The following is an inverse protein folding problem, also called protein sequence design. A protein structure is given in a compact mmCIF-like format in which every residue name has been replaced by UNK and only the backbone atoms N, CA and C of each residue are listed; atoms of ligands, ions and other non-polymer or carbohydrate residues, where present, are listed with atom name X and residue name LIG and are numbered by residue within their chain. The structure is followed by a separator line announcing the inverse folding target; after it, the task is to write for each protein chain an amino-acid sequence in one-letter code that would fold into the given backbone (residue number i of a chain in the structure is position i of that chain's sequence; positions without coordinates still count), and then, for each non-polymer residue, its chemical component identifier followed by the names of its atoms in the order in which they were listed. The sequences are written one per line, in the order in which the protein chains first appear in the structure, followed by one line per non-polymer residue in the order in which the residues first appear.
data_IF_918513605066
#
_entry.id   IF_918513605066
#
_cell.length_a   1.000
_cell.length_b   1.000
_cell.length_c   1.000
_cell.angle_alpha   90.00
_cell.angle_beta   90.00
_cell.angle_gamma   90.00
#
_symmetry.space_group_name_H-M   'P 1'
#
loop_
_entity.id
_entity.type
_entity.pdbx_description
1 polymer ?
#
# COMPACT_ATOMS: atom_id res chain seq x y z
N UNK A 1 14.14 -39.27 33.36
CA UNK A 1 13.79 -38.18 33.10
C UNK A 1 14.99 -37.81 32.65
N UNK A 2 14.40 -37.76 31.07
CA UNK A 2 15.32 -36.41 29.84
C UNK A 2 14.43 -35.75 29.31
N UNK A 3 13.75 -34.57 29.64
CA UNK A 3 13.60 -33.67 28.61
C UNK A 3 13.46 -33.19 27.70
N UNK A 4 13.39 -33.53 26.29
CA UNK A 4 14.20 -33.25 25.15
C UNK A 4 12.78 -31.82 24.55
N UNK A 5 13.67 -30.85 24.96
CA UNK A 5 13.49 -28.91 24.68
C UNK A 5 13.46 -29.04 23.33
N UNK A 6 12.51 -29.40 22.46
CA UNK A 6 12.24 -28.96 21.18
C UNK A 6 12.29 -26.87 21.26
N UNK A 7 13.32 -26.81 20.45
CA UNK A 7 13.51 -25.45 19.82
C UNK A 7 12.32 -25.76 18.67
N UNK A 8 10.98 -24.91 18.32
CA UNK A 8 10.65 -24.42 17.59
C UNK A 8 10.93 -23.53 17.22
N UNK A 9 11.24 -23.45 16.00
CA UNK A 9 11.62 -21.93 15.11
C UNK A 9 10.46 -20.58 14.85
N UNK A 10 10.59 -20.20 14.65
CA UNK A 10 9.49 -18.95 14.85
C UNK A 10 9.31 -19.09 12.74
N UNK A 11 8.41 -18.98 12.27
CA UNK A 11 8.30 -19.03 10.99
C UNK A 11 7.58 -18.07 10.24
N UNK A 12 8.43 -17.13 9.29
CA UNK A 12 8.19 -15.97 8.30
C UNK A 12 8.05 -16.37 6.83
N UNK A 13 6.77 -16.12 6.41
CA UNK A 13 6.16 -16.28 5.04
C UNK A 13 5.94 -14.74 4.22
N UNK A 14 6.79 -15.02 3.25
CA UNK A 14 6.41 -13.91 2.36
C UNK A 14 5.79 -14.05 1.27
N UNK A 15 4.24 -13.37 1.39
CA UNK A 15 3.21 -13.41 0.08
C UNK A 15 3.56 -12.52 -0.86
N UNK A 16 4.23 -13.53 -1.77
CA UNK A 16 4.45 -12.71 -2.93
C UNK A 16 3.25 -12.82 -3.96
N UNK A 17 3.17 -11.79 -4.89
CA UNK A 17 2.18 -11.90 -5.69
C UNK A 17 2.66 -13.35 -6.93
N UNK A 18 1.46 -13.41 -7.69
CA UNK A 18 2.16 -15.11 -8.65
C UNK A 18 2.83 -14.52 -9.71
N UNK A 19 3.81 -14.95 -9.95
CA UNK A 19 4.60 -15.23 -10.94
C UNK A 19 3.78 -15.50 -12.06
N UNK A 20 3.75 -15.43 -13.37
CA UNK A 20 3.43 -16.00 -14.92
C UNK A 20 4.10 -16.77 -14.92
N UNK A 21 4.39 -18.59 -14.90
CA UNK A 21 5.10 -19.37 -15.58
C UNK A 21 4.58 -19.29 -17.64
N UNK A 22 5.45 -19.72 -18.34
CA UNK A 22 5.41 -19.02 -19.49
C UNK A 22 4.57 -20.51 -20.22
N UNK A 23 4.44 -21.57 -19.32
CA UNK A 23 3.94 -22.67 -19.80
C UNK A 23 2.57 -22.98 -19.07
N UNK A 24 1.17 -22.76 -20.15
CA UNK A 24 0.46 -23.59 -20.49
C UNK A 24 -0.65 -22.58 -20.43
N UNK A 25 -1.19 -22.45 -22.00
CA UNK A 25 -2.65 -22.37 -22.45
C UNK A 25 -3.81 -23.69 -21.73
N UNK A 26 -4.73 -22.84 -21.38
CA UNK A 26 -5.99 -23.79 -21.05
C UNK A 26 -5.31 -24.15 -19.37
N UNK A 27 -5.57 -23.32 -18.21
CA UNK A 27 -5.88 -24.05 -16.93
C UNK A 27 -6.56 -23.35 -16.03
N UNK A 28 -7.90 -23.94 -16.01
CA UNK A 28 -8.55 -23.60 -14.28
C UNK A 28 -7.48 -23.59 -13.54
N UNK A 29 -7.36 -22.51 -12.96
CA UNK A 29 -6.25 -22.33 -11.10
C UNK A 29 -7.32 -22.47 -10.23
N UNK A 30 -7.64 -23.65 -9.59
CA UNK A 30 -8.23 -23.95 -8.29
C UNK A 30 -6.96 -23.21 -7.32
N UNK A 31 -7.33 -21.88 -6.64
CA UNK A 31 -6.29 -21.76 -5.60
C UNK A 31 -6.36 -22.89 -4.44
N UNK A 32 -5.96 -23.50 -4.21
CA UNK A 32 -5.74 -24.42 -2.63
C UNK A 32 -5.62 -23.21 -1.56
N UNK A 33 -6.95 -23.15 -1.20
CA UNK A 33 -7.25 -22.33 -0.10
C UNK A 33 -6.50 -23.49 1.56
N UNK A 34 -6.33 -23.71 2.33
CA UNK A 34 -6.04 -24.35 3.36
C UNK A 34 -7.15 -24.21 4.24
N UNK A 35 -8.43 -25.22 3.48
CA UNK A 35 -9.56 -26.27 4.30
C UNK A 35 -9.08 -26.66 4.54
N UNK A 36 -9.33 -26.82 6.12
CA UNK A 36 -9.53 -28.22 6.73
C UNK A 36 -11.12 -28.71 6.53
N UNK A 37 -11.25 -30.18 5.87
CA UNK A 37 -12.35 -30.90 5.55
C UNK A 37 -13.25 -30.66 6.06
N UNK A 38 -14.51 -30.11 5.34
CA UNK A 38 -15.69 -29.64 5.67
C UNK A 38 -16.16 -28.82 4.61
N UNK A 39 -16.99 -29.11 3.24
CA UNK A 39 -17.30 -28.40 2.28
C UNK A 39 -18.43 -27.33 2.78
N UNK A 40 -18.10 -26.00 2.18
CA UNK A 40 -19.06 -24.78 2.30
C UNK A 40 -19.08 -24.70 1.27
N UNK A 41 -20.14 -24.45 0.86
CA UNK A 41 -20.89 -23.70 -0.41
C UNK A 41 -20.98 -22.77 -0.95
N UNK A 42 -19.47 -21.72 -0.63
CA UNK A 42 -19.18 -20.58 -1.02
C UNK A 42 -17.92 -20.29 -2.39
N UNK A 43 -18.50 -20.46 -3.16
CA UNK A 43 -17.89 -20.22 -4.79
C UNK A 43 -17.15 -19.12 -4.44
N UNK A 44 -15.85 -18.76 -4.19
CA UNK A 44 -14.83 -17.69 -4.02
C UNK A 44 -14.21 -17.82 -5.28
N UNK A 45 -13.97 -16.40 -5.85
CA UNK A 45 -13.62 -16.23 -7.21
C UNK A 45 -12.34 -14.75 -7.32
N UNK A 46 -11.62 -14.71 -6.63
CA UNK A 46 -10.66 -13.82 -6.72
C UNK A 46 -9.84 -13.51 -8.24
N UNK A 47 -10.30 -12.89 -9.06
CA UNK A 47 -9.76 -12.38 -10.65
C UNK A 47 -8.68 -11.50 -10.38
N UNK A 48 -7.59 -11.56 -10.45
CA UNK A 48 -6.77 -10.81 -11.04
C UNK A 48 -6.45 -9.71 -10.50
N UNK A 49 -6.32 -8.99 -9.44
CA UNK A 49 -6.53 -7.85 -8.46
C UNK A 49 -5.69 -6.82 -8.55
N UNK A 50 -5.21 -5.92 -8.77
CA UNK A 50 -4.46 -4.67 -9.41
C UNK A 50 -4.47 -3.88 -7.83
N UNK A 51 -5.10 -4.31 -6.72
CA UNK A 51 -4.82 -4.04 -5.65
C UNK A 51 -4.37 -4.63 -4.32
N UNK A 52 -3.29 -4.64 -3.22
CA UNK A 52 -2.55 -4.86 -2.21
C UNK A 52 -3.38 -4.27 -0.93
N UNK A 53 -4.63 -5.32 -0.58
CA UNK A 53 -5.29 -4.97 0.18
C UNK A 53 -5.50 -6.40 1.76
N UNK A 54 -5.19 -5.53 2.96
CA UNK A 54 -5.78 -7.07 3.87
C UNK A 54 -7.59 -6.54 4.65
N UNK A 55 -8.22 -8.07 4.50
CA UNK A 55 -9.61 -7.95 5.22
C UNK A 55 -9.57 -8.99 5.74
N UNK A 56 -10.91 -9.04 7.01
CA UNK A 56 -11.35 -10.00 7.66
C UNK A 56 -13.01 -10.40 7.18
N UNK A 57 -12.69 -11.11 7.30
CA UNK A 57 -14.35 -12.46 6.54
C UNK A 57 -14.63 -13.13 7.95
N UNK A 58 -15.80 -12.75 7.82
CA UNK A 58 -16.58 -14.12 9.25
C UNK A 58 -16.90 -15.41 8.15
N UNK A 59 -16.78 -16.30 8.24
CA UNK A 59 -17.17 -17.84 7.86
C UNK A 59 -17.90 -18.72 8.57
N UNK A 60 -19.35 -18.76 8.29
CA UNK A 60 -20.29 -19.56 9.33
C UNK A 60 -19.33 -20.96 9.62
N UNK A 61 -19.27 -21.46 10.68
CA UNK A 61 -18.80 -22.98 10.74
C UNK A 61 -19.77 -23.35 11.70
N UNK A 62 -20.75 -24.14 11.65
CA UNK A 62 -21.65 -24.95 12.32
C UNK A 62 -21.99 -23.86 13.17
N UNK A 63 -22.39 -23.84 14.48
CA UNK A 63 -23.10 -23.29 15.40
C UNK A 63 -22.40 -21.55 15.81
N UNK A 64 -21.54 -20.98 15.12
CA UNK A 64 -20.52 -20.39 15.56
C UNK A 64 -19.56 -19.29 13.83
N UNK A 65 -18.93 -18.52 14.06
CA UNK A 65 -18.31 -17.59 13.28
C UNK A 65 -16.96 -18.31 13.40
N UNK A 66 -16.60 -18.27 12.46
CA UNK A 66 -14.79 -18.33 12.31
C UNK A 66 -14.37 -16.84 11.49
N UNK A 67 -13.39 -16.14 11.62
CA UNK A 67 -13.18 -14.96 11.68
C UNK A 67 -11.74 -15.55 10.78
N UNK A 68 -11.81 -15.77 9.09
CA UNK A 68 -11.10 -15.93 8.32
C UNK A 68 -10.31 -14.74 7.79
N UNK A 69 -9.03 -14.05 7.83
CA UNK A 69 -8.54 -13.43 7.24
C UNK A 69 -7.62 -13.52 5.78
N UNK A 70 -8.04 -12.26 5.02
CA UNK A 70 -7.65 -12.74 3.93
C UNK A 70 -6.98 -11.59 3.61
N UNK A 71 -5.57 -11.54 3.23
CA UNK A 71 -4.53 -10.91 2.36
C UNK A 71 -4.69 -10.94 1.02
N UNK A 72 -4.94 -10.26 0.37
CA UNK A 72 -4.63 -9.60 -1.11
C UNK A 72 -3.64 -8.86 -1.62
N UNK A 73 -2.40 -9.93 -2.07
CA UNK A 73 -1.76 -9.29 -2.59
C UNK A 73 -1.32 -8.97 -4.38
N UNK A 74 -1.34 -7.91 -4.17
CA UNK A 74 -1.93 -7.51 -5.75
C UNK A 74 -0.76 -7.75 -7.07
N UNK A 75 -1.64 -8.33 -8.15
CA UNK A 75 -0.87 -9.40 -9.01
C UNK A 75 0.12 -8.71 -9.60
N UNK A 76 1.48 -9.76 -10.05
CA UNK A 76 2.55 -9.62 -10.16
C UNK A 76 3.06 -9.47 -11.92
N UNK A 77 1.36 -9.66 -12.35
CA UNK A 77 1.61 -9.80 -14.37
C UNK A 77 0.77 -8.44 -14.55
N UNK A 78 1.15 -7.82 -15.72
CA UNK A 78 0.27 -6.70 -16.36
C UNK A 78 1.08 -5.03 -15.61
N UNK A 79 0.39 -4.94 -15.26
CA UNK A 79 0.55 -3.24 -14.63
C UNK A 79 2.18 -3.24 -13.83
N UNK A 80 2.62 -3.95 -13.58
CA UNK A 80 3.59 -4.38 -12.43
C UNK A 80 4.70 -4.07 -13.25
N UNK A 81 5.11 -4.13 -14.94
CA UNK A 81 5.81 -3.75 -15.74
C UNK A 81 5.60 -2.56 -16.49
N UNK A 82 4.54 -2.07 -15.87
CA UNK A 82 4.19 -0.67 -17.32
C UNK A 82 4.62 0.51 -16.72
N UNK A 83 4.80 1.67 -16.83
CA UNK A 83 5.12 3.15 -16.17
C UNK A 83 6.34 3.50 -16.81
N UNK A 84 7.04 5.07 -16.32
CA UNK A 84 7.92 5.71 -16.71
C UNK A 84 8.86 4.48 -15.62
N UNK A 85 10.19 4.77 -15.92
CA UNK A 85 11.18 4.04 -15.33
C UNK A 85 12.19 5.27 -14.65
N UNK A 86 12.10 4.51 -13.59
CA UNK A 86 13.18 5.55 -12.35
C UNK A 86 14.51 5.22 -12.71
N UNK A 87 15.12 5.99 -11.89
CA UNK A 87 16.54 5.80 -12.36
C UNK A 87 17.33 4.34 -11.68
N UNK A 88 16.91 3.74 -11.40
CA UNK A 88 17.06 2.26 -11.34
C UNK A 88 16.89 0.97 -12.13
N UNK A 89 16.29 2.09 -13.17
CA UNK A 89 15.64 1.24 -14.38
C UNK A 89 14.23 0.27 -14.54
N UNK A 90 13.44 0.02 -13.54
CA UNK A 90 12.67 -0.40 -13.07
C UNK A 90 11.11 0.59 -13.38
N UNK A 91 10.42 -0.09 -14.30
CA UNK A 91 9.12 1.28 -13.93
C UNK A 91 8.41 1.17 -12.52
N UNK A 92 7.87 2.42 -12.77
CA UNK A 92 6.82 3.09 -11.38
C UNK A 92 5.68 2.03 -11.17
N UNK A 93 5.36 1.13 -11.72
CA UNK A 93 4.11 0.51 -11.70
C UNK A 93 3.24 0.59 -10.67
N UNK A 94 2.67 1.46 -10.48
CA UNK A 94 1.73 1.91 -9.50
C UNK A 94 0.47 0.75 -9.68
N UNK A 95 0.38 0.44 -8.42
CA UNK A 95 -1.24 -0.04 -8.31
C UNK A 95 -2.37 0.74 -8.88
N UNK A 96 -3.55 0.19 -8.81
CA UNK A 96 -4.57 0.88 -8.95
C UNK A 96 -4.95 1.79 -7.75
N UNK A 97 -4.58 1.09 -6.72
CA UNK A 97 -5.38 1.85 -5.32
C UNK A 97 -3.88 2.45 -4.98
N UNK A 98 -3.05 3.12 -6.09
CA UNK A 98 -2.08 4.22 -5.75
C UNK A 98 -0.41 3.60 -4.42
N UNK A 99 -0.99 2.18 -4.18
CA UNK A 99 0.51 1.88 -3.74
C UNK A 99 1.56 0.93 -4.68
N UNK A 100 2.90 2.00 -4.38
CA UNK A 100 3.83 0.89 -5.52
C UNK A 100 4.10 -0.64 -5.70
N UNK A 101 4.63 -1.28 -6.38
CA UNK A 101 5.09 -2.38 -6.45
C UNK A 101 5.43 -2.51 -4.82
N UNK A 102 4.78 -4.16 -4.79
CA UNK A 102 5.26 -4.67 -2.89
C UNK A 102 4.69 -6.20 -2.74
N UNK A 103 4.96 -6.41 -1.64
CA UNK A 103 4.84 -7.88 -1.62
C UNK A 103 4.11 -7.82 0.46
N UNK A 104 3.63 -9.05 0.49
CA UNK A 104 3.32 -8.58 2.96
C UNK A 104 4.56 -9.47 2.75
N UNK A 105 4.57 -9.44 4.30
CA UNK A 105 5.67 -10.09 5.17
C UNK A 105 4.39 -10.76 6.17
N UNK A 106 4.11 -12.10 6.29
CA UNK A 106 3.58 -12.51 7.53
C UNK A 106 4.32 -13.07 8.72
N UNK A 107 4.54 -12.74 9.73
CA UNK A 107 4.77 -13.35 10.86
C UNK A 107 4.22 -13.91 11.65
N UNK A 108 4.13 -15.03 11.75
CA UNK A 108 3.13 -16.17 12.14
C UNK A 108 3.56 -16.32 13.78
N UNK A 109 3.35 -16.31 14.78
CA UNK A 109 3.56 -15.96 16.49
C UNK A 109 2.64 -17.71 16.76
N UNK A 110 3.44 -18.01 18.04
CA UNK A 110 3.47 -19.34 18.15
C UNK A 110 2.07 -19.14 19.63
N UNK A 111 1.06 -18.27 19.49
CA UNK A 111 0.29 -18.27 20.13
C UNK A 111 -1.35 -18.18 18.98
N UNK A 112 -0.94 -18.53 17.59
CA UNK A 112 -1.84 -18.48 16.65
C UNK A 112 -2.07 -17.16 16.28
N UNK A 113 -1.55 -16.10 16.65
CA UNK A 113 -1.68 -14.42 16.00
C UNK A 113 -0.66 -14.42 15.09
N UNK A 114 -0.86 -13.76 14.01
CA UNK A 114 -0.19 -13.25 12.46
C UNK A 114 0.33 -11.88 13.16
N UNK A 115 1.18 -11.09 12.18
CA UNK A 115 1.20 -9.44 11.91
C UNK A 115 1.42 -9.77 10.63
N UNK A 116 1.80 -8.40 10.06
CA UNK A 116 1.75 -8.22 8.36
C UNK A 116 2.30 -7.26 8.38
N UNK A 117 3.28 -6.98 7.43
CA UNK A 117 4.00 -5.81 7.05
C UNK A 117 3.90 -5.71 5.41
N UNK A 118 3.57 -4.50 4.72
CA UNK A 118 3.57 -4.30 3.61
C UNK A 118 5.27 -4.14 3.25
N UNK A 119 5.77 -4.54 2.02
CA UNK A 119 6.93 -3.93 2.03
C UNK A 119 7.28 -3.58 0.15
N UNK A 120 7.44 -2.43 0.33
CA UNK A 120 7.65 -1.90 -1.44
C UNK A 120 8.82 -2.37 -1.66
N UNK A 121 8.87 -2.64 -3.19
CA UNK A 121 10.00 -3.45 -4.08
C UNK A 121 11.19 -1.93 -4.19
N UNK A 122 11.96 -2.42 -3.99
CA UNK A 122 13.33 -1.06 -4.63
C UNK A 122 12.69 0.53 -3.54
N UNK A 123 12.06 0.11 -1.95
CA UNK A 123 12.06 1.17 -1.09
C UNK A 123 11.30 0.94 0.35
N UNK A 124 10.68 1.85 0.80
CA UNK A 124 10.71 1.70 2.37
C UNK A 124 9.31 2.59 2.78
N UNK A 125 8.96 3.04 1.53
CA UNK A 125 7.70 3.61 1.99
C UNK A 125 6.68 2.64 1.77
N UNK A 126 5.51 2.61 3.46
CA UNK A 126 5.02 1.87 3.42
C UNK A 126 3.58 2.94 3.65
N UNK A 127 3.25 4.37 2.99
CA UNK A 127 2.60 5.34 3.35
C UNK A 127 2.94 6.77 2.43
N UNK A 128 1.97 7.04 2.15
CA UNK A 128 2.29 8.76 1.62
C UNK A 128 1.57 9.76 2.36
N UNK A 129 1.76 11.01 1.66
CA UNK A 129 0.83 12.04 2.80
C UNK A 129 0.84 13.02 1.10
N UNK A 130 0.18 13.59 1.30
CA UNK A 130 -0.76 14.53 0.23
C UNK A 130 -1.10 15.77 0.83
N UNK A 131 -1.21 17.16 0.28
CA UNK A 131 -1.80 17.94 1.03
C UNK A 131 -2.62 18.78 -0.39
N UNK A 132 -3.86 18.77 -0.43
CA UNK A 132 -4.74 19.53 -1.24
C UNK A 132 -4.54 20.81 -0.96
N UNK A 133 -5.52 21.50 -2.48
CA UNK A 133 -5.41 22.73 -2.24
C UNK A 133 -6.42 23.13 -1.48
N UNK A 134 -7.42 22.35 -0.76
CA UNK A 134 -8.70 22.49 -0.01
C UNK A 134 -8.03 22.10 1.39
N UNK A 135 -7.25 22.63 1.82
CA UNK A 135 -6.36 22.25 3.39
C UNK A 135 -6.82 20.99 3.32
N UNK A 136 -7.27 19.74 2.70
CA UNK A 136 -7.06 18.14 3.23
C UNK A 136 -5.55 17.75 3.31
N UNK A 137 -5.44 17.30 4.54
CA UNK A 137 -4.00 16.63 4.12
C UNK A 137 -4.95 14.86 4.06
N UNK A 138 -4.35 14.51 2.72
CA UNK A 138 -4.31 13.28 2.26
C UNK A 138 -3.52 12.24 2.40
N UNK A 139 -3.85 10.72 3.17
CA UNK A 139 -2.44 9.34 3.09
C UNK A 139 -3.20 8.72 2.52
N UNK A 140 -2.07 7.89 1.69
CA UNK A 140 -2.29 6.73 1.33
C UNK A 140 -1.96 5.70 2.34
N UNK A 141 -2.10 4.73 2.55
CA UNK A 141 -1.36 3.46 3.62
C UNK A 141 -1.27 2.54 2.77
N UNK A 142 0.09 2.05 2.39
CA UNK A 142 -0.22 1.39 1.45
C UNK A 142 -0.06 -0.45 1.77
N UNK A 143 -1.14 -1.26 1.19
CA UNK A 143 -1.76 -2.56 1.75
C UNK A 143 -2.68 -2.26 2.69
N UNK A 144 -3.13 -1.21 3.13
CA UNK A 144 -3.84 -1.23 4.78
C UNK A 144 -5.15 -1.71 4.50
N UNK A 145 -5.49 -2.54 5.56
CA UNK A 145 -6.99 -3.02 5.45
C UNK A 145 -8.38 -1.41 6.08
N UNK A 146 -9.04 -1.95 4.75
CA UNK A 146 -10.53 -0.35 4.73
C UNK A 146 -10.93 0.42 6.17
N UNK A 147 -10.94 -1.39 7.52
CA UNK A 147 -11.18 -0.76 8.61
C UNK A 147 -10.40 -0.31 9.27
N UNK A 148 -9.20 -0.33 9.06
CA UNK A 148 -7.86 0.44 9.76
C UNK A 148 -7.76 1.47 10.15
N UNK A 149 -7.33 2.54 11.01
CA UNK A 149 -7.17 3.35 11.74
C UNK A 149 -5.85 4.61 11.42
N UNK A 150 -6.06 5.31 10.95
CA UNK A 150 -4.54 6.28 10.71
C UNK A 150 -5.00 7.57 11.86
N UNK A 151 -3.78 8.20 12.27
CA UNK A 151 -3.44 9.11 13.07
C UNK A 151 -2.16 10.30 12.49
N UNK A 152 -2.42 11.13 11.88
CA UNK A 152 -1.16 11.92 11.70
C UNK A 152 -0.86 13.01 12.39
N UNK A 153 0.30 13.25 12.57
CA UNK A 153 1.24 14.34 12.88
C UNK A 153 1.97 15.38 11.91
N UNK A 154 1.44 16.68 12.29
CA UNK A 154 2.13 17.85 11.09
C UNK A 154 3.36 18.66 11.89
N UNK A 155 4.66 18.77 11.57
CA UNK A 155 5.50 18.99 12.72
C UNK A 155 5.27 20.73 13.30
N UNK A 156 5.12 21.36 13.84
CA UNK A 156 4.92 22.44 14.78
C UNK A 156 3.81 22.35 15.67
N UNK A 157 2.90 21.14 14.71
CA UNK A 157 1.42 21.57 15.75
C UNK A 157 1.67 20.14 16.63
N UNK A 158 0.96 20.93 17.80
CA UNK A 158 0.66 19.88 19.15
C UNK A 158 -0.49 18.79 18.88
N UNK A 159 -0.20 17.60 19.50
CA UNK A 159 -1.27 16.51 19.01
C UNK A 159 -1.11 15.85 18.03
N UNK A 160 -2.02 14.57 18.24
CA UNK A 160 -2.27 13.69 16.63
C UNK A 160 -3.61 14.27 16.56
N UNK A 161 -3.61 13.68 14.88
CA UNK A 161 -4.95 14.55 14.49
C UNK A 161 -5.66 12.88 13.70
N UNK A 162 -6.82 12.62 13.96
CA UNK A 162 -7.68 11.23 13.52
C UNK A 162 -8.03 11.49 12.65
N UNK A 163 -7.04 10.67 11.23
CA UNK A 163 -8.05 10.80 9.92
C UNK A 163 -9.46 9.71 9.51
N UNK A 164 -9.88 10.57 8.77
CA UNK A 164 -11.36 9.76 8.64
C UNK A 164 -11.41 8.97 6.96
N UNK A 165 -11.46 8.19 7.17
CA UNK A 165 -11.37 7.29 5.65
C UNK A 165 -12.01 7.87 4.22
N UNK A 166 -12.04 7.65 3.33
CA UNK A 166 -12.08 9.10 2.35
C UNK A 166 -12.39 7.53 0.86
N UNK A 167 -13.78 8.42 0.21
CA UNK A 167 -13.83 7.30 -0.54
C UNK A 167 -13.85 8.21 -2.03
N UNK A 168 -12.14 8.25 -2.11
CA UNK A 168 -11.29 8.83 -3.59
C UNK A 168 -10.10 8.24 -4.20
N UNK A 169 -9.97 8.10 -4.92
CA UNK A 169 -9.12 7.83 -5.83
C UNK A 169 -7.57 8.10 -5.10
N UNK A 170 -6.69 7.32 -4.68
CA UNK A 170 -5.40 7.52 -4.77
C UNK A 170 -4.61 8.93 -5.10
N UNK A 171 -4.11 9.40 -4.54
CA UNK A 171 -3.17 10.39 -4.96
C UNK A 171 -2.17 9.69 -6.09
N UNK A 172 -1.19 8.79 -6.14
CA UNK A 172 -0.53 8.24 -6.97
C UNK A 172 -1.21 7.69 -8.12
N UNK A 173 -2.66 7.39 -8.49
CA UNK A 173 -3.21 7.05 -9.50
C UNK A 173 -3.76 8.31 -10.08
N UNK A 174 -4.04 9.15 -9.46
CA UNK A 174 -3.95 11.17 -10.04
C UNK A 174 -3.12 11.27 -10.88
N UNK A 175 -1.59 11.12 -10.34
CA UNK A 175 -0.48 11.74 -10.67
C UNK A 175 -0.08 10.90 -11.98
N UNK A 176 -0.33 9.45 -12.17
CA UNK A 176 -0.01 8.55 -13.13
C UNK A 176 -0.95 8.82 -14.61
N UNK A 177 -2.88 9.19 -13.77
CA UNK A 177 -3.48 9.46 -14.56
C UNK A 177 -3.32 10.71 -15.28
N UNK A 178 -2.54 11.80 -15.05
CA UNK A 178 -2.16 13.34 -15.22
C UNK A 178 -1.39 12.58 -16.73
N UNK A 179 0.20 12.41 -16.02
CA UNK A 179 1.21 11.97 -16.31
C UNK A 179 0.81 11.42 -18.02
N UNK A 180 0.04 10.12 -17.81
CA UNK A 180 0.04 9.39 -18.64
C UNK A 180 -1.03 10.30 -19.95
N UNK A 181 -1.53 11.51 -19.89
CA UNK A 181 -2.26 12.27 -21.11
C UNK A 181 -0.90 13.00 -21.76
N UNK A 182 0.55 12.61 -21.36
CA UNK A 182 1.69 13.18 -22.12
C UNK A 182 2.67 12.08 -23.42
N UNK A 183 1.95 10.71 -22.49
CA UNK A 183 2.95 9.38 -23.16
C UNK A 183 1.62 8.82 -23.89
N UNK A 184 2.56 8.66 -24.96
CA UNK A 184 1.70 7.64 -26.31
C UNK A 184 0.88 6.35 -25.70
N UNK A 185 -0.18 5.62 -26.11
CA UNK A 185 -0.54 4.31 -25.66
C UNK A 185 0.11 3.19 -26.26
N UNK A 186 0.51 3.52 -27.72
CA UNK A 186 1.54 3.00 -28.44
C UNK A 186 2.99 3.51 -29.09
N UNK A 187 3.92 2.94 -29.45
CA UNK A 187 4.91 3.38 -30.21
C UNK A 187 5.03 2.60 -31.98
N UNK A 188 4.36 3.12 -32.53
CA UNK A 188 4.62 2.42 -34.07
C UNK A 188 2.93 1.48 -33.59
N UNK A 189 3.37 0.30 -33.90
CA UNK A 189 2.35 -1.15 -33.58
C UNK A 189 2.69 -1.69 -31.69
N UNK A 190 3.37 -1.33 -31.26
CA UNK A 190 3.88 -2.58 -30.31
C UNK A 190 2.84 -1.38 -29.14
N UNK A 191 2.40 -1.63 -28.12
CA UNK A 191 2.47 -0.73 -26.60
C UNK A 191 3.60 0.21 -26.46
N UNK A 192 3.22 0.89 -25.84
CA UNK A 192 4.22 1.59 -24.77
C UNK A 192 4.47 1.14 -23.97
N UNK A 193 5.41 0.55 -23.20
CA UNK A 193 5.99 0.38 -22.03
C UNK A 193 5.67 1.17 -20.70
N UNK A 194 6.09 2.32 -21.28
CA UNK A 194 5.66 3.51 -20.43
C UNK A 194 4.54 4.18 -20.11
N UNK A 195 3.23 3.80 -20.70
CA UNK A 195 2.17 4.22 -20.55
C UNK A 195 1.69 3.02 -19.74
N UNK A 196 0.95 3.76 -17.81
CA UNK A 196 0.59 2.92 -17.65
C UNK A 196 -0.91 3.06 -17.06
N UNK A 197 -2.10 1.65 -17.57
CA UNK A 197 -3.09 1.73 -18.04
C UNK A 197 -3.77 2.71 -16.70
N UNK A 198 -4.27 3.38 -16.00
CA UNK A 198 -5.13 3.85 -14.91
C UNK A 198 -6.68 3.88 -15.15
N UNK A 199 -7.10 4.05 -14.09
CA UNK A 199 -8.63 3.82 -14.12
C UNK A 199 -8.96 4.79 -12.72
N UNK A 200 -9.56 6.09 -13.20
CA UNK A 200 -10.34 6.64 -11.77
C UNK A 200 -11.10 6.31 -10.96
N UNK A 201 -10.81 5.05 -9.98
CA UNK A 201 -11.18 4.38 -9.12
C UNK A 201 -10.67 5.05 -7.95
N UNK A 202 -12.11 4.57 -7.17
CA UNK A 202 -11.40 4.62 -5.10
C UNK A 202 -10.38 3.68 -4.74
N UNK A 203 -9.40 4.06 -3.68
CA UNK A 203 -8.50 3.20 -3.11
C UNK A 203 -9.28 2.96 -1.94
N UNK A 204 -8.97 1.57 -1.66
CA UNK A 204 -9.64 1.27 0.18
C UNK A 204 -8.57 1.88 1.08
N UNK A 205 -7.50 2.65 0.47
CA UNK A 205 -6.21 2.84 1.70
C UNK A 205 -6.05 4.07 1.89
N UNK A 206 -7.59 5.06 1.28
CA UNK A 206 -7.14 6.69 1.71
C UNK A 206 -7.87 7.20 2.50
N UNK A 207 -7.15 7.95 3.62
CA UNK A 207 -8.03 8.60 5.19
C UNK A 207 -7.25 10.23 4.40
N UNK A 208 -8.52 11.39 5.35
CA UNK A 208 -7.88 12.49 5.12
C UNK A 208 -8.47 13.45 6.73
N UNK A 209 -8.10 14.18 6.67
CA UNK A 209 -7.69 15.47 7.81
C UNK A 209 -8.35 17.15 6.87
N UNK A 210 -8.96 17.41 7.53
CA UNK A 210 -9.67 18.75 7.26
C UNK A 210 -8.83 19.61 8.38
N UNK A 211 -7.80 20.20 7.77
CA UNK A 211 -7.00 21.04 8.21
C UNK A 211 -7.98 22.21 9.11
N UNK A 212 -7.69 22.53 9.62
CA UNK A 212 -8.87 24.03 10.27
C UNK A 212 -7.99 25.12 10.58
N UNK A 213 -7.23 25.65 10.48
CA UNK A 213 -6.40 26.66 10.32
C UNK A 213 -5.60 26.58 9.16
N UNK A 214 -5.36 27.86 8.56
CA UNK A 214 -3.74 28.42 7.44
C UNK A 214 -2.94 27.98 7.58
N UNK A 215 -2.99 27.61 8.86
CA UNK A 215 -1.39 27.75 10.09
C UNK A 215 -0.84 26.34 9.95
N UNK A 216 -1.96 25.15 9.72
CA UNK A 216 -1.58 23.95 9.79
C UNK A 216 -0.94 23.64 8.95
N UNK A 217 -1.73 24.36 7.71
CA UNK A 217 -0.95 24.07 5.74
C UNK A 217 0.35 24.41 5.72
N UNK A 218 0.35 25.94 6.35
CA UNK A 218 1.72 26.62 6.28
C UNK A 218 2.50 25.88 7.51
N UNK A 219 2.30 25.33 8.44
CA UNK A 219 2.80 24.30 9.08
C UNK A 219 3.82 22.86 8.60
N UNK A 220 2.85 22.51 7.60
CA UNK A 220 3.48 21.41 6.48
C UNK A 220 4.05 21.71 6.00
N UNK A 221 4.33 23.10 5.57
CA UNK A 221 5.03 23.57 4.25
C UNK A 221 6.50 24.10 5.07
N UNK A 222 6.79 25.00 6.30
CA UNK A 222 7.27 25.70 6.22
C UNK A 222 8.89 24.91 7.44
N UNK A 223 8.93 23.57 7.52
CA UNK A 223 10.18 22.76 7.48
C UNK A 223 11.10 23.04 7.22
N UNK A 224 11.56 24.10 7.82
CA UNK A 224 13.55 24.42 7.41
C UNK A 224 14.61 23.22 7.84
N UNK A 225 15.32 22.86 6.99
CA UNK A 225 16.18 21.76 7.58
C UNK A 225 17.45 22.95 7.73
N UNK A 226 18.44 22.70 9.09
CA UNK A 226 19.57 23.37 9.45
C UNK A 226 20.09 22.47 8.52
N UNK A 227 20.95 22.32 7.74
CA UNK A 227 22.58 22.09 7.77
C UNK A 227 23.43 23.33 7.63
N UNK A 228 24.30 23.53 8.50
CA UNK A 228 25.86 24.29 8.58
C UNK A 228 26.00 24.07 7.16
N UNK A 229 26.58 24.81 6.50
CA UNK A 229 27.27 24.46 4.92
C UNK A 229 28.60 24.40 5.20
N UNK A 230 29.54 23.92 4.61
CA UNK A 230 31.01 24.53 4.05
C UNK A 230 30.38 23.16 2.43
N UNK A 231 30.39 24.35 1.38
CA UNK A 231 30.32 24.03 -0.30
C UNK A 231 29.83 22.92 -0.92
N UNK A 232 28.81 24.40 -1.30
CA UNK A 232 28.57 24.17 -2.60
C UNK A 232 26.94 23.41 -2.92
N UNK A 233 26.32 24.23 -3.45
CA UNK A 233 24.37 24.79 -3.58
C UNK A 233 24.08 24.17 -5.13
N UNK A 234 23.30 22.78 -4.93
CA UNK A 234 22.15 23.15 -5.91
C UNK A 234 20.81 22.34 -5.72
N UNK A 235 19.87 23.39 -5.66
CA UNK A 235 19.09 23.51 -5.17
C UNK A 235 17.45 22.79 -5.40
N UNK A 236 17.15 22.19 -4.27
CA UNK A 236 15.50 21.18 -4.68
C UNK A 236 15.40 20.99 -3.07
N UNK A 237 14.90 21.94 -2.67
CA UNK A 237 14.24 22.18 -1.28
C UNK A 237 12.72 21.19 -1.45
N UNK A 238 13.00 19.85 -0.87
CA UNK A 238 11.83 19.25 -0.36
C UNK A 238 11.20 19.95 0.71
N UNK A 239 9.73 19.89 0.98
CA UNK A 239 9.00 20.51 1.93
C UNK A 239 8.22 19.05 3.18
N UNK A 240 8.14 19.56 4.41
CA UNK A 240 8.00 19.10 5.51
C UNK A 240 7.37 17.58 5.53
N UNK A 241 7.78 17.01 6.44
CA UNK A 241 7.69 15.32 6.69
C UNK A 241 6.42 15.55 7.63
N UNK A 242 5.67 14.84 7.48
CA UNK A 242 4.54 14.14 8.03
C UNK A 242 4.45 12.81 8.69
N UNK A 243 4.32 12.30 10.53
CA UNK A 243 4.14 11.25 11.13
C UNK A 243 2.57 10.72 10.98
N UNK A 244 3.29 9.24 10.52
CA UNK A 244 1.62 8.36 10.20
C UNK A 244 1.73 7.03 11.30
N UNK A 245 0.54 7.19 12.32
CA UNK A 245 0.90 6.47 12.72
C UNK A 245 -0.88 5.31 12.07
N UNK A 246 -0.54 4.08 11.88
CA UNK A 246 -1.34 3.13 11.19
C UNK A 246 -1.92 2.04 12.33
N UNK A 247 -2.70 1.66 12.40
CA UNK A 247 -3.34 0.11 12.92
C UNK A 247 -4.64 -0.57 12.48
N UNK A 248 -4.44 -1.42 12.30
CA UNK A 248 -5.37 -2.06 11.75
C UNK A 248 -5.44 -3.90 12.64
N UNK A 249 -6.75 -4.72 12.44
CA UNK A 249 -6.48 -6.46 13.12
C UNK A 249 -4.95 -6.73 13.11
N UNK A 250 -3.79 -6.33 12.30
CA UNK A 250 -3.02 -7.29 11.69
C UNK A 250 -1.99 -6.66 10.83
N UNK A 251 -1.89 -5.47 10.91
CA UNK A 251 -1.03 -4.81 10.77
C UNK A 251 -0.85 -3.23 11.16
N UNK A 252 0.28 -2.53 11.97
CA UNK A 252 0.47 -1.26 12.97
C UNK A 252 1.85 -1.14 12.07
N UNK A 253 2.07 0.44 12.57
CA UNK A 253 3.15 0.96 11.99
C UNK A 253 3.38 2.52 12.39
N UNK A 254 4.65 3.20 12.38
CA UNK A 254 4.35 4.35 12.74
C UNK A 254 5.67 4.62 11.43
N UNK A 255 4.97 5.56 10.86
CA UNK A 255 5.87 6.26 8.95
C UNK A 255 6.29 7.52 9.67
N UNK A 256 7.73 8.41 9.15
CA UNK A 256 7.73 9.46 9.12
C UNK A 256 7.90 9.68 7.33
N UNK A 257 6.74 10.22 6.47
CA UNK A 257 6.89 10.21 5.50
C UNK A 257 6.70 12.07 4.95
N UNK A 258 7.69 12.23 3.60
CA UNK A 258 7.80 13.92 2.99
C UNK A 258 5.80 13.78 2.42
N UNK A 259 5.51 15.34 2.84
CA UNK A 259 4.36 15.93 2.52
C UNK A 259 4.34 15.94 0.84
N UNK A 260 3.41 16.01 0.24
CA UNK A 260 3.65 16.34 -1.17
C UNK A 260 2.21 17.19 -1.42
N UNK A 261 2.20 17.72 -2.69
CA UNK A 261 1.21 18.76 -2.80
C UNK A 261 0.52 17.93 -4.18
N UNK A 262 -0.94 17.34 -3.72
CA UNK A 262 -1.30 17.14 -5.01
C UNK A 262 -1.51 17.56 -6.45
N UNK A 263 -1.00 16.85 -7.45
CA UNK A 263 -0.81 17.28 -8.81
C UNK A 263 -2.12 18.23 -9.18
#
# INVERSE_FOLDING_TARGET
MSGHTHRVGRDVLEIRPAERSHDSVHGHYRDHAFASSGRPDTEYSDKHSSCSTGKVFAVSAGDGFVEVPEVQAGATCGTFWLGVKGEDGFPDATMACGSPRGYFVADFKRNGKYSLAYKKVLGQDIASAWLAGDSALVVNVFGGAPDGSVSVRIPGRKGWLSAVREERPAPETLEVIERNKSIPRKTGKARNPEYLPMRKVNSPHVWSVRLSESLDASYADSVKVSHTSQGSQYGASMPGSVKIRYKDPCMSFNATVPLRFFP
#
